data_IF_559456765771
#
_entry.id   IF_559456765771
#
_cell.length_a   1.000
_cell.length_b   1.000
_cell.length_c   1.000
_cell.angle_alpha   90.00
_cell.angle_beta   90.00
_cell.angle_gamma   90.00
#
_symmetry.space_group_name_H-M   'P 1'
#
loop_
_entity.id
_entity.type
_entity.pdbx_description
1 polymer ?
#
# COMPACT_ATOMS: atom_id res chain seq x y z
N UNK A 1 42.32 -23.30 -7.29
CA UNK A 1 41.18 -23.68 -8.06
C UNK A 1 39.84 -23.11 -7.36
N UNK A 2 38.88 -21.92 -7.43
CA UNK A 2 37.89 -21.59 -7.23
C UNK A 2 36.67 -22.69 -7.62
N UNK A 3 36.16 -23.73 -6.86
CA UNK A 3 35.17 -24.64 -7.21
C UNK A 3 33.70 -23.89 -7.61
N UNK A 4 33.81 -23.18 -8.36
CA UNK A 4 32.35 -23.00 -8.96
C UNK A 4 31.12 -23.90 -8.47
N UNK A 5 30.46 -23.03 -7.00
CA UNK A 5 29.46 -23.89 -6.47
C UNK A 5 28.00 -23.66 -7.99
N UNK A 6 27.60 -24.70 -8.49
CA UNK A 6 26.80 -24.81 -9.19
C UNK A 6 25.65 -25.22 -7.81
N UNK A 7 24.44 -24.91 -7.97
CA UNK A 7 23.10 -24.92 -7.32
C UNK A 7 22.66 -25.90 -8.25
N UNK A 8 22.68 -27.43 -7.86
CA UNK A 8 22.16 -28.50 -8.65
C UNK A 8 20.37 -28.72 -7.81
N UNK A 9 19.39 -28.59 -8.68
CA UNK A 9 17.99 -28.57 -8.40
C UNK A 9 17.79 -29.85 -8.94
N UNK A 10 16.93 -30.52 -8.11
CA UNK A 10 16.44 -31.06 -8.53
C UNK A 10 14.76 -31.38 -9.64
N UNK A 11 15.10 -32.13 -10.42
CA UNK A 11 13.99 -32.68 -11.26
C UNK A 11 12.35 -32.27 -10.77
N UNK A 12 12.01 -31.29 -11.66
CA UNK A 12 10.83 -30.84 -11.21
C UNK A 12 10.74 -29.51 -10.12
N UNK A 13 11.80 -29.52 -9.60
CA UNK A 13 12.38 -28.83 -8.54
C UNK A 13 11.81 -27.16 -9.01
N UNK A 14 10.87 -26.62 -8.16
CA UNK A 14 10.57 -25.11 -8.45
C UNK A 14 11.32 -23.97 -7.28
N UNK A 15 12.51 -23.05 -8.13
CA UNK A 15 13.14 -22.46 -7.63
C UNK A 15 12.94 -20.75 -8.11
N UNK A 16 13.24 -19.80 -7.26
CA UNK A 16 13.21 -18.62 -7.77
C UNK A 16 14.53 -18.01 -8.04
N UNK A 17 14.98 -17.50 -9.50
CA UNK A 17 16.14 -16.91 -9.65
C UNK A 17 16.86 -15.62 -9.44
N UNK A 18 17.83 -15.34 -9.42
CA UNK A 18 18.14 -13.80 -9.34
C UNK A 18 17.38 -12.48 -9.81
N UNK A 19 16.69 -12.85 -10.78
CA UNK A 19 15.97 -12.44 -11.45
C UNK A 19 14.34 -12.37 -10.98
N UNK A 20 14.14 -12.81 -9.78
CA UNK A 20 12.75 -13.60 -9.27
C UNK A 20 11.95 -14.22 -10.41
N UNK A 21 12.34 -14.82 -11.26
CA UNK A 21 11.64 -15.71 -12.30
C UNK A 21 11.33 -16.36 -11.73
N UNK A 22 10.07 -17.02 -11.72
CA UNK A 22 9.64 -19.09 -11.04
C UNK A 22 10.35 -19.92 -12.20
N UNK A 23 10.85 -20.36 -11.83
CA UNK A 23 11.52 -21.67 -12.77
C UNK A 23 11.56 -22.90 -12.10
N UNK A 24 11.89 -24.11 -12.94
CA UNK A 24 11.55 -25.20 -12.81
C UNK A 24 12.79 -25.72 -13.90
N UNK A 25 13.50 -27.30 -13.14
CA UNK A 25 14.37 -27.94 -13.50
C UNK A 25 12.99 -29.03 -14.92
N UNK A 26 13.13 -28.53 -15.72
CA UNK A 26 12.63 -29.84 -17.12
C UNK A 26 13.16 -30.60 -17.93
N UNK A 27 13.57 -31.30 -17.90
CA UNK A 27 14.42 -32.83 -18.35
C UNK A 27 15.94 -32.26 -18.52
N UNK A 28 16.76 -31.21 -17.43
CA UNK A 28 18.23 -31.20 -17.46
C UNK A 28 18.13 -29.56 -17.94
N UNK A 29 17.39 -28.85 -18.77
CA UNK A 29 16.58 -27.61 -18.89
C UNK A 29 16.11 -27.07 -18.00
N UNK A 30 16.50 -25.46 -17.52
CA UNK A 30 15.85 -24.53 -16.98
C UNK A 30 14.91 -23.88 -17.63
N UNK A 31 13.86 -23.71 -17.26
CA UNK A 31 12.56 -23.35 -17.83
C UNK A 31 11.82 -22.55 -16.70
N UNK A 32 11.99 -20.96 -17.20
CA UNK A 32 11.51 -19.84 -16.68
C UNK A 32 10.21 -19.23 -16.93
N UNK A 33 8.97 -19.01 -15.96
CA UNK A 33 8.24 -18.10 -16.59
C UNK A 33 8.23 -17.06 -16.02
N UNK A 34 8.69 -15.86 -17.06
CA UNK A 34 9.11 -14.67 -17.09
C UNK A 34 7.72 -13.65 -16.51
N UNK A 35 7.84 -13.08 -15.22
CA UNK A 35 6.87 -12.01 -15.29
C UNK A 35 7.13 -11.04 -16.37
N UNK A 36 5.75 -10.33 -17.08
CA UNK A 36 6.20 -9.34 -18.18
C UNK A 36 7.31 -8.72 -17.71
N UNK A 37 7.76 -7.90 -16.58
CA UNK A 37 8.18 -7.04 -16.68
C UNK A 37 9.34 -7.43 -15.89
N UNK A 38 9.57 -8.60 -15.21
CA UNK A 38 10.45 -9.04 -14.63
C UNK A 38 11.33 -8.95 -13.40
N UNK A 39 9.77 -8.32 -12.75
CA UNK A 39 9.80 -8.28 -11.19
C UNK A 39 8.55 -9.43 -10.49
N UNK A 40 8.75 -10.40 -9.11
CA UNK A 40 8.11 -10.65 -8.74
C UNK A 40 6.65 -10.80 -9.03
N UNK A 41 5.77 -11.62 -9.22
CA UNK A 41 4.19 -11.34 -8.79
C UNK A 41 4.16 -10.95 -7.31
N UNK A 42 4.22 -9.79 -6.69
CA UNK A 42 3.96 -9.37 -5.53
C UNK A 42 2.79 -9.66 -4.93
N UNK A 43 2.36 -10.42 -4.43
CA UNK A 43 0.84 -10.96 -3.91
C UNK A 43 0.17 -9.57 -3.07
N UNK A 44 -1.25 -9.56 -3.74
CA UNK A 44 -1.74 -8.60 -3.40
C UNK A 44 -2.39 -9.22 -1.99
N UNK A 45 -2.96 -8.38 -0.65
CA UNK A 45 -3.82 -8.60 0.50
C UNK A 45 -5.29 -8.57 0.78
N UNK A 46 -5.97 -9.28 1.14
CA UNK A 46 -7.43 -9.04 1.03
C UNK A 46 -7.67 -8.67 2.50
N UNK A 47 -8.30 -8.00 2.99
CA UNK A 47 -8.82 -7.52 4.16
C UNK A 47 -9.99 -6.84 3.78
N UNK A 48 -11.21 -7.43 4.80
CA UNK A 48 -12.65 -7.33 5.24
C UNK A 48 -13.00 -7.98 3.80
N UNK A 49 -12.62 -8.37 2.82
CA UNK A 49 -13.11 -8.50 1.35
C UNK A 49 -12.66 -7.17 0.23
N UNK A 50 -11.74 -6.70 0.82
CA UNK A 50 -11.34 -5.38 -0.11
C UNK A 50 -9.30 -6.15 -0.23
N UNK A 51 -9.01 -5.79 -1.68
CA UNK A 51 -7.78 -6.04 -1.74
C UNK A 51 -7.31 -4.60 -1.88
N UNK A 52 -5.90 -5.04 -1.71
CA UNK A 52 -4.78 -3.76 -0.88
C UNK A 52 -3.36 -4.30 -1.93
N UNK A 53 -2.64 -3.17 -2.69
CA UNK A 53 -1.72 -4.24 -3.22
C UNK A 53 -0.45 -4.08 -2.08
N UNK A 54 0.31 -4.61 -2.52
CA UNK A 54 2.13 -4.57 -2.07
C UNK A 54 2.40 -3.68 -1.11
N UNK A 55 2.80 -3.76 0.10
CA UNK A 55 3.09 -2.39 0.53
C UNK A 55 2.29 -0.97 0.69
N UNK A 56 0.89 -1.40 0.56
CA UNK A 56 -0.18 -0.38 0.47
C UNK A 56 -0.58 -0.37 1.90
N UNK A 57 -0.63 0.78 2.74
CA UNK A 57 -0.84 1.15 4.15
C UNK A 57 -2.07 1.70 4.08
N UNK A 58 -3.56 0.24 4.77
CA UNK A 58 -4.92 0.89 5.12
C UNK A 58 -5.04 0.89 7.05
N UNK A 59 -5.84 1.49 7.09
CA UNK A 59 -6.60 0.86 8.53
C UNK A 59 -8.03 -0.18 8.39
N UNK A 60 -7.45 -1.12 8.92
CA UNK A 60 -9.05 -2.37 9.58
C UNK A 60 -10.13 -1.30 9.99
N UNK A 61 -10.91 -2.11 10.32
CA UNK A 61 -12.45 -2.22 10.82
C UNK A 61 -12.18 -1.80 12.57
N UNK A 62 -10.89 -1.85 13.22
CA UNK A 62 -10.40 -1.27 14.54
C UNK A 62 -9.39 -0.17 14.27
N UNK A 63 -9.59 0.00 13.31
CA UNK A 63 -8.61 1.31 12.79
C UNK A 63 -7.13 0.91 13.66
N UNK A 64 -6.56 -0.48 13.26
CA UNK A 64 -5.56 -0.99 13.64
C UNK A 64 -4.53 -0.33 12.10
N UNK A 65 -3.12 0.12 12.32
CA UNK A 65 -2.81 0.78 10.91
C UNK A 65 -1.79 -0.48 10.48
N UNK A 66 -2.86 -1.13 8.79
CA UNK A 66 -1.81 -2.44 8.66
C UNK A 66 -0.98 -2.14 7.20
N UNK A 67 -0.04 -2.60 6.90
CA UNK A 67 0.42 -2.97 5.91
C UNK A 67 0.22 -4.53 5.28
N UNK A 68 -0.28 -4.30 3.10
CA UNK A 68 0.16 -5.82 3.06
C UNK A 68 2.29 -5.79 3.05
N UNK A 69 2.43 -6.96 3.15
CA UNK A 69 3.83 -7.27 3.16
C UNK A 69 3.70 -8.50 1.97
N UNK A 70 3.62 -8.49 0.89
CA UNK A 70 3.81 -10.02 -0.10
C UNK A 70 2.57 -10.75 0.14
N UNK A 71 1.42 -10.81 0.08
CA UNK A 71 0.21 -11.30 0.36
C UNK A 71 0.00 -11.19 1.71
N UNK A 72 0.56 -11.05 2.62
CA UNK A 72 0.51 -11.33 4.67
C UNK A 72 0.06 -9.58 4.72
N UNK A 73 -0.78 -9.57 5.45
CA UNK A 73 -1.62 -8.59 6.13
C UNK A 73 -1.07 -8.23 7.52
N UNK A 74 -0.13 -7.52 7.43
CA UNK A 74 0.54 -6.82 9.08
C UNK A 74 0.20 -5.74 9.93
N UNK A 75 -0.79 -5.77 10.90
CA UNK A 75 -1.12 -4.78 11.71
C UNK A 75 -0.17 -4.31 12.86
N UNK A 76 -0.39 -2.94 13.37
CA UNK A 76 0.23 -2.43 14.34
C UNK A 76 -1.41 -1.79 15.35
N UNK A 77 -1.62 -2.74 16.37
CA UNK A 77 -2.17 -2.51 17.06
C UNK A 77 -2.51 -1.02 17.38
N UNK A 78 -3.82 -0.45 17.59
CA UNK A 78 -4.36 1.03 17.75
C UNK A 78 -5.18 0.83 19.46
N UNK A 79 -4.29 0.87 20.46
CA UNK A 79 -4.70 0.81 22.05
C UNK A 79 -6.06 1.71 22.47
N UNK A 80 -6.39 3.12 21.36
CA UNK A 80 -6.97 3.86 21.53
C UNK A 80 -8.42 3.50 21.23
N UNK A 81 -8.42 2.74 20.53
CA UNK A 81 -9.84 2.27 19.67
C UNK A 81 -10.04 3.70 18.05
N UNK A 82 -10.75 3.01 17.26
CA UNK A 82 -11.06 4.28 16.41
C UNK A 82 -11.11 5.73 16.86
N UNK A 83 -10.12 6.79 16.42
CA UNK A 83 -10.71 8.01 16.43
C UNK A 83 -12.09 8.70 16.05
N UNK A 84 -12.96 9.30 16.50
CA UNK A 84 -14.30 9.67 16.14
C UNK A 84 -14.00 11.07 15.50
N UNK A 85 -12.61 11.41 15.70
CA UNK A 85 -12.55 13.15 15.45
C UNK A 85 -11.06 12.79 14.35
N UNK A 86 -11.60 14.02 13.37
CA UNK A 86 -9.95 14.54 12.90
C UNK A 86 -9.77 15.68 13.30
N UNK A 87 -8.05 15.71 13.27
CA UNK A 87 -8.05 17.55 13.01
C UNK A 87 -6.81 18.13 11.83
N UNK A 88 -7.36 18.29 11.52
CA UNK A 88 -7.26 19.70 9.75
C UNK A 88 -6.87 21.21 10.12
N UNK A 89 -5.72 21.70 9.87
CA UNK A 89 -5.60 22.71 9.61
C UNK A 89 -6.34 23.39 11.48
N UNK A 90 -5.59 23.08 11.96
CA UNK A 90 -6.29 23.38 13.49
C UNK A 90 -7.25 23.12 13.97
N UNK A 91 -8.19 22.35 13.34
CA UNK A 91 -10.03 22.68 13.36
C UNK A 91 -10.25 21.08 13.66
N UNK A 92 -10.95 20.93 14.36
CA UNK A 92 -11.65 19.27 14.97
C UNK A 92 -12.91 19.04 13.99
N UNK A 93 -13.24 18.21 13.61
CA UNK A 93 -14.13 17.89 12.78
C UNK A 93 -14.45 16.35 13.44
N UNK A 94 -15.96 16.38 13.53
CA UNK A 94 -16.22 14.96 13.89
C UNK A 94 -16.50 13.99 12.99
N UNK A 95 -16.63 12.27 12.65
CA UNK A 95 -16.30 12.02 11.71
C UNK A 95 -17.65 11.72 10.69
N UNK A 96 -17.78 11.80 9.19
CA UNK A 96 -18.96 11.96 8.25
C UNK A 96 -18.77 13.98 7.74
N UNK A 97 -18.29 14.56 8.95
CA UNK A 97 -18.24 16.23 8.64
C UNK A 97 -17.49 16.31 7.06
N UNK A 98 -18.15 16.75 6.53
CA UNK A 98 -17.77 17.52 5.27
C UNK A 98 -17.23 19.18 5.37
N UNK A 99 -15.93 19.50 5.02
CA UNK A 99 -15.55 20.63 5.19
C UNK A 99 -14.72 21.43 4.32
N UNK A 100 -14.12 22.60 3.58
CA UNK A 100 -13.28 22.96 2.67
C UNK A 100 -11.92 22.72 3.15
N UNK A 101 -10.97 22.36 1.90
CA UNK A 101 -9.64 22.35 2.49
C UNK A 101 -9.38 23.93 2.50
N UNK A 102 -7.60 23.95 2.94
CA UNK A 102 -6.79 25.40 3.32
C UNK A 102 -7.34 26.47 2.63
N UNK A 103 -7.97 26.08 0.82
CA UNK A 103 -7.29 27.37 0.17
C UNK A 103 -9.84 27.29 -0.56
N UNK A 104 -10.08 26.41 0.18
CA UNK A 104 -11.35 26.13 0.07
C UNK A 104 -12.05 25.96 -1.67
N UNK A 105 -10.89 24.95 -2.27
CA UNK A 105 -10.84 24.59 -3.57
C UNK A 105 -11.85 23.21 -3.27
N UNK A 106 -11.06 22.40 -2.27
CA UNK A 106 -11.13 21.15 -2.22
C UNK A 106 -12.17 20.70 -1.06
N UNK A 107 -13.35 19.61 -1.28
CA UNK A 107 -14.06 19.22 -0.47
C UNK A 107 -13.46 17.83 0.44
N UNK A 108 -13.45 18.20 1.67
CA UNK A 108 -12.52 17.38 2.36
C UNK A 108 -13.63 16.62 3.55
N UNK A 109 -13.12 15.10 3.31
CA UNK A 109 -14.60 14.54 4.92
C UNK A 109 -13.66 13.94 6.07
N UNK A 110 -13.66 14.09 7.15
CA UNK A 110 -13.32 13.64 8.18
C UNK A 110 -13.73 12.07 8.01
N UNK A 111 -12.76 11.35 8.53
CA UNK A 111 -13.58 9.57 8.41
C UNK A 111 -13.00 9.12 9.38
N UNK A 112 -13.49 7.93 10.13
CA UNK A 112 -13.58 7.25 10.84
C UNK A 112 -12.20 7.14 11.29
N UNK A 113 -11.60 6.92 12.02
CA UNK A 113 -9.98 6.52 12.28
C UNK A 113 -9.23 7.92 12.18
N UNK A 114 -9.43 9.21 12.42
CA UNK A 114 -9.31 10.31 12.56
C UNK A 114 -8.39 10.67 10.92
N UNK A 115 -8.79 10.28 10.03
CA UNK A 115 -8.08 10.65 8.78
C UNK A 115 -9.00 11.48 8.01
N UNK A 116 -8.26 12.18 7.22
CA UNK A 116 -8.99 13.37 6.09
C UNK A 116 -8.54 13.14 4.50
N UNK A 117 -10.10 12.77 4.05
CA UNK A 117 -9.99 12.27 2.45
C UNK A 117 -10.57 13.86 1.97
N UNK A 118 -9.84 14.39 1.23
CA UNK A 118 -10.28 15.29 0.27
C UNK A 118 -10.17 14.99 -0.93
N UNK A 119 -11.51 15.34 -1.83
CA UNK A 119 -12.23 15.35 -3.58
C UNK A 119 -10.82 16.20 -3.84
N UNK A 120 -10.12 15.68 -4.60
CA UNK A 120 -8.79 16.77 -5.42
C UNK A 120 -9.90 17.09 -6.80
N UNK A 121 -10.30 18.61 -6.63
CA UNK A 121 -10.90 18.84 -8.43
C UNK A 121 -9.42 19.94 -8.63
N UNK A 122 -9.39 20.30 -9.91
CA UNK A 122 -8.55 20.74 -10.52
C UNK A 122 -8.89 22.29 -10.27
N UNK A 123 -8.20 22.89 -9.72
CA UNK A 123 -8.39 24.08 -9.03
C UNK A 123 -7.91 25.28 -9.87
N UNK A 124 -9.12 25.81 -10.82
CA UNK A 124 -8.43 27.26 -11.63
C UNK A 124 -8.08 28.44 -10.58
N UNK A 125 -6.63 28.19 -10.52
CA UNK A 125 -5.86 29.19 -9.64
C UNK A 125 -6.35 30.77 -9.96
N UNK A 126 -6.93 31.53 -8.88
CA UNK A 126 -6.51 32.67 -8.11
C UNK A 126 -7.14 32.73 -7.18
N UNK A 127 -6.64 32.29 -6.03
CA UNK A 127 -6.53 33.50 -4.84
C UNK A 127 -5.41 32.86 -4.26
N UNK A 128 -4.12 33.04 -3.86
CA UNK A 128 -3.00 33.60 -3.11
C UNK A 128 -3.20 33.83 -1.67
N UNK A 129 -2.98 32.74 -0.69
CA UNK A 129 -2.72 33.46 0.37
C UNK A 129 -1.08 34.08 0.54
N UNK A 130 -0.76 35.18 0.49
CA UNK A 130 0.28 35.62 0.44
C UNK A 130 0.52 35.09 2.41
N UNK A 131 1.48 34.18 2.37
CA UNK A 131 2.09 34.09 3.59
C UNK A 131 3.22 35.11 3.51
N UNK A 132 2.89 36.21 4.64
CA UNK A 132 3.42 36.90 5.18
C UNK A 132 4.00 36.57 6.44
N UNK A 133 4.98 36.44 6.26
CA UNK A 133 5.83 36.19 7.74
C UNK A 133 5.23 34.56 8.82
#
# INVERSE_FOLDING_TARGET
QLKQMFLEYAHDEVFVDADCNRCRCDDGRTVCEMNADGRPEEESCINDGKEYAHDEVFLDADCNRCRCDDGTTICEMNAEGCPEVCEYNNNWYEAGDSFPDDVGCNTCTCLRGGLVACYRMSCSGTTTPDYVK
#
